data_IF_441452252423
#
_entry.id   IF_441452252423
#
_cell.length_a   1.000
_cell.length_b   1.000
_cell.length_c   1.000
_cell.angle_alpha   90.00
_cell.angle_beta   90.00
_cell.angle_gamma   90.00
#
_symmetry.space_group_name_H-M   'P 1'
#
loop_
_entity.id
_entity.type
_entity.pdbx_description
1 polymer ?
#
# COMPACT_ATOMS: atom_id res chain seq x y z
N UNK A 1 -11.61 29.64 -13.68
CA UNK A 1 -12.05 28.59 -13.98
C UNK A 1 -13.90 28.93 -14.57
N UNK A 2 -14.20 29.85 -14.39
CA UNK A 2 -15.45 30.33 -15.04
C UNK A 2 -15.32 30.33 -16.47
N UNK A 3 -14.82 31.38 -16.72
CA UNK A 3 -14.29 32.37 -18.45
C UNK A 3 -13.74 30.74 -18.87
N UNK A 4 -13.05 30.15 -18.73
CA UNK A 4 -12.63 28.47 -20.05
C UNK A 4 -13.74 28.09 -19.93
N UNK A 5 -14.78 27.53 -18.81
CA UNK A 5 -16.29 26.93 -18.96
C UNK A 5 -16.85 27.66 -20.19
N UNK A 6 -17.32 28.75 -20.17
CA UNK A 6 -17.63 29.43 -20.90
C UNK A 6 -17.14 29.63 -22.01
N UNK A 7 -15.93 30.11 -22.54
CA UNK A 7 -15.61 30.02 -23.96
C UNK A 7 -15.36 28.66 -24.70
N UNK A 8 -15.17 27.55 -23.79
CA UNK A 8 -15.69 26.07 -23.98
C UNK A 8 -16.87 25.97 -24.98
N UNK A 9 -17.62 26.19 -23.97
CA UNK A 9 -19.15 26.25 -24.00
C UNK A 9 -19.85 26.87 -25.40
N UNK A 10 -19.36 28.06 -25.56
CA UNK A 10 -19.73 28.80 -26.74
C UNK A 10 -19.01 28.31 -27.67
N UNK A 11 -17.97 27.91 -27.98
CA UNK A 11 -17.00 27.23 -29.31
C UNK A 11 -17.51 26.02 -29.15
N UNK A 12 -18.42 25.11 -28.77
CA UNK A 12 -19.08 24.21 -28.52
C UNK A 12 -20.55 24.88 -29.34
N UNK A 13 -21.04 25.35 -28.99
CA UNK A 13 -22.32 25.94 -29.89
C UNK A 13 -22.45 25.77 -31.10
N UNK A 14 -21.83 26.36 -32.07
CA UNK A 14 -22.04 26.16 -33.67
C UNK A 14 -21.97 24.58 -33.76
N UNK A 15 -20.52 23.99 -33.49
CA UNK A 15 -20.60 22.44 -33.84
C UNK A 15 -21.83 21.85 -33.61
N UNK A 16 -22.51 22.17 -32.17
CA UNK A 16 -23.41 21.42 -32.06
C UNK A 16 -25.03 21.56 -33.09
N UNK A 17 -25.40 23.39 -32.80
CA UNK A 17 -25.89 23.36 -34.79
C UNK A 17 -25.51 23.04 -35.73
N UNK A 18 -24.54 22.76 -35.74
CA UNK A 18 -24.52 22.24 -37.34
C UNK A 18 -24.88 20.46 -37.08
N UNK A 19 -23.68 19.94 -35.81
CA UNK A 19 -24.39 18.73 -35.41
C UNK A 19 -25.90 18.35 -36.33
N UNK A 20 -26.88 19.46 -35.66
CA UNK A 20 -28.18 19.15 -35.28
C UNK A 20 -29.16 19.82 -36.91
N UNK A 21 -28.21 20.02 -37.69
CA UNK A 21 -28.93 20.26 -39.10
C UNK A 21 -28.61 18.88 -39.72
N UNK A 22 -28.21 17.94 -39.11
CA UNK A 22 -27.73 16.74 -40.24
C UNK A 22 -28.31 15.91 -39.47
N UNK A 23 -29.27 14.95 -39.61
CA UNK A 23 -30.15 14.23 -38.64
C UNK A 23 -29.58 13.04 -38.08
N UNK A 24 -28.46 12.57 -39.49
CA UNK A 24 -27.79 11.37 -39.35
C UNK A 24 -26.87 11.61 -38.00
N UNK A 25 -25.92 13.00 -38.34
CA UNK A 25 -25.09 13.32 -36.98
C UNK A 25 -25.73 13.08 -35.78
N UNK A 26 -26.83 14.06 -35.63
CA UNK A 26 -27.45 13.82 -34.58
C UNK A 26 -28.03 12.92 -33.65
N UNK A 27 -28.27 11.78 -34.33
CA UNK A 27 -28.74 10.04 -34.17
C UNK A 27 -27.30 9.80 -33.55
N UNK A 28 -25.88 10.12 -34.75
CA UNK A 28 -25.28 9.15 -34.12
C UNK A 28 -24.32 9.71 -32.54
N UNK A 29 -24.40 11.10 -32.31
CA UNK A 29 -24.40 11.41 -30.88
C UNK A 29 -25.18 11.05 -29.92
N UNK A 30 -25.90 11.12 -29.94
CA UNK A 30 -27.08 10.88 -28.80
C UNK A 30 -26.75 9.03 -28.73
N UNK A 31 -26.61 8.38 -29.64
CA UNK A 31 -26.15 6.74 -29.41
C UNK A 31 -24.69 6.92 -28.80
N UNK A 32 -23.89 7.31 -29.29
CA UNK A 32 -22.66 8.04 -28.41
C UNK A 32 -22.87 8.16 -27.44
N UNK A 33 -23.51 9.47 -27.14
CA UNK A 33 -23.85 9.72 -25.43
C UNK A 33 -24.58 8.50 -24.26
N UNK A 34 -25.52 8.39 -25.00
CA UNK A 34 -26.14 7.27 -24.09
C UNK A 34 -25.30 6.07 -24.17
N UNK A 35 -24.17 5.54 -24.33
CA UNK A 35 -23.36 4.65 -24.71
C UNK A 35 -22.30 4.75 -23.32
N UNK A 36 -21.83 5.95 -23.69
CA UNK A 36 -20.96 6.55 -22.41
C UNK A 36 -21.52 6.84 -21.48
N UNK A 37 -22.68 7.40 -21.19
CA UNK A 37 -23.31 7.46 -19.91
C UNK A 37 -23.72 6.07 -19.23
N UNK A 38 -23.89 4.99 -20.34
CA UNK A 38 -25.05 3.75 -19.41
C UNK A 38 -23.54 3.10 -18.66
N UNK A 39 -21.98 2.79 -20.16
CA UNK A 39 -20.92 2.59 -19.55
C UNK A 39 -20.12 3.53 -18.36
N UNK A 40 -20.32 4.30 -18.57
CA UNK A 40 -20.01 5.19 -16.80
C UNK A 40 -20.91 4.86 -15.87
N UNK A 41 -22.19 4.83 -15.54
CA UNK A 41 -23.04 4.26 -14.89
C UNK A 41 -23.09 3.35 -14.37
N UNK A 42 -23.02 1.91 -15.19
CA UNK A 42 -22.75 0.65 -15.31
C UNK A 42 -21.32 0.23 -14.48
N UNK A 43 -20.19 1.21 -14.87
CA UNK A 43 -19.43 1.05 -14.02
C UNK A 43 -19.06 1.04 -12.81
N UNK A 44 -19.91 2.61 -12.00
CA UNK A 44 -19.91 3.02 -11.02
C UNK A 44 -20.68 2.29 -10.01
N UNK A 45 -22.13 1.85 -11.08
CA UNK A 45 -22.88 0.70 -10.19
C UNK A 45 -22.36 -0.93 -9.49
N UNK A 46 -21.50 -1.40 -10.99
CA UNK A 46 -20.36 -2.50 -10.35
C UNK A 46 -19.62 -1.98 -9.24
N UNK A 47 -18.82 -1.03 -9.60
CA UNK A 47 -18.23 -0.25 -8.07
C UNK A 47 -18.68 -0.43 -6.69
N UNK A 48 -20.14 0.00 -6.82
CA UNK A 48 -20.70 -0.21 -5.36
C UNK A 48 -21.38 -1.13 -4.90
N UNK A 49 -21.90 -2.19 -6.08
CA UNK A 49 -22.25 -3.60 -5.85
C UNK A 49 -20.80 -4.14 -5.15
N UNK A 50 -20.22 -3.72 -5.72
CA UNK A 50 -18.57 -4.95 -5.41
C UNK A 50 -18.62 -3.99 -4.03
N UNK A 51 -18.12 -2.76 -3.61
CA UNK A 51 -17.76 -2.50 -2.62
C UNK A 51 -18.72 -2.46 -1.33
N UNK A 52 -20.13 -2.95 -1.49
CA UNK A 52 -21.13 -3.15 -0.64
C UNK A 52 -22.08 -4.47 -0.55
N UNK A 53 -22.25 -5.19 -1.64
CA UNK A 53 -22.70 -6.54 -1.41
C UNK A 53 -21.71 -7.83 -1.75
N UNK A 54 -20.56 -7.58 -2.37
CA UNK A 54 -19.31 -8.06 -2.76
C UNK A 54 -18.12 -8.08 -1.37
N UNK A 55 -18.11 -7.00 -0.45
CA UNK A 55 -17.31 -7.23 0.77
C UNK A 55 -17.69 -8.11 1.32
N UNK A 56 -17.14 -9.77 1.27
CA UNK A 56 -16.61 -10.58 2.28
C UNK A 56 -17.06 -9.96 3.39
N UNK A 57 -17.22 -9.84 4.75
CA UNK A 57 -16.96 -10.10 5.99
C UNK A 57 -16.30 -11.11 6.42
N UNK A 58 -14.60 -10.75 6.77
CA UNK A 58 -14.12 -11.98 6.80
C UNK A 58 -14.22 -11.86 8.66
N UNK A 59 -15.11 -13.06 9.05
CA UNK A 59 -15.07 -13.31 10.20
C UNK A 59 -13.80 -13.51 11.08
N UNK A 60 -14.03 -12.27 12.08
CA UNK A 60 -12.77 -12.05 12.47
C UNK A 60 -12.58 -13.32 13.98
N UNK A 61 -13.40 -13.77 14.04
CA UNK A 61 -13.28 -14.46 14.98
C UNK A 61 -11.94 -16.02 14.83
N UNK A 62 -11.68 -16.24 15.59
CA UNK A 62 -10.44 -17.29 15.86
C UNK A 62 -9.32 -16.78 14.74
N UNK A 63 -9.77 -15.56 14.32
CA UNK A 63 -8.05 -15.29 13.76
C UNK A 63 -7.17 -14.42 14.04
N UNK A 64 -5.69 -14.47 13.75
CA UNK A 64 -4.72 -13.62 14.35
C UNK A 64 -3.61 -13.56 12.74
N UNK A 65 -3.29 -11.93 13.52
CA UNK A 65 -1.94 -11.43 12.29
C UNK A 65 -1.64 -11.47 13.08
N UNK A 66 -0.12 -11.34 12.11
CA UNK A 66 2.10 -10.86 12.60
C UNK A 66 1.71 -9.55 11.85
N UNK A 67 1.98 -8.52 12.20
CA UNK A 67 2.59 -7.42 11.89
C UNK A 67 3.82 -6.92 12.25
N UNK A 68 4.58 -6.66 11.30
CA UNK A 68 6.25 -6.74 11.38
C UNK A 68 6.12 -4.57 11.53
N UNK A 69 7.32 -3.98 12.15
CA UNK A 69 7.01 -2.58 12.28
C UNK A 69 6.12 -1.97 13.16
N UNK A 70 5.84 -2.56 13.71
CA UNK A 70 4.54 -1.77 15.17
C UNK A 70 4.80 -0.65 15.89
N UNK A 71 6.30 -0.40 15.58
CA UNK A 71 7.11 0.71 16.86
C UNK A 71 6.31 2.28 16.21
N UNK A 72 6.10 2.35 15.03
CA UNK A 72 5.74 3.45 14.20
C UNK A 72 5.23 3.43 13.07
N UNK A 73 4.40 4.51 12.66
CA UNK A 73 4.15 4.11 11.31
C UNK A 73 2.83 3.49 10.91
N UNK A 74 2.91 3.42 9.53
CA UNK A 74 2.07 2.09 9.27
C UNK A 74 1.69 0.79 9.78
N UNK A 75 2.89 0.42 10.65
CA UNK A 75 2.66 -0.79 11.01
C UNK A 75 1.85 -0.62 12.33
N UNK A 76 1.83 0.49 13.34
CA UNK A 76 1.41 0.88 14.30
C UNK A 76 0.02 0.42 14.46
N UNK A 77 -0.29 1.44 13.09
CA UNK A 77 -1.74 1.89 12.71
C UNK A 77 -2.50 0.19 11.81
N UNK A 78 -1.76 -0.43 11.52
CA UNK A 78 -2.14 -1.43 10.63
C UNK A 78 -2.90 -2.17 12.15
N UNK A 79 -2.06 -2.52 13.00
CA UNK A 79 -1.88 -3.38 14.25
C UNK A 79 -3.48 -3.25 14.95
N UNK A 80 -2.59 -1.71 15.10
CA UNK A 80 -4.36 -1.08 15.80
C UNK A 80 -5.75 -1.11 15.02
N UNK A 81 -5.62 -0.79 13.49
CA UNK A 81 -6.93 -1.34 13.12
C UNK A 81 -7.30 -2.85 13.13
N UNK A 82 -6.37 -3.79 12.84
CA UNK A 82 -6.77 -5.30 12.99
C UNK A 82 -6.97 -5.31 14.66
N UNK A 83 -6.67 -5.01 15.68
CA UNK A 83 -7.32 -5.05 17.03
C UNK A 83 -8.41 -3.74 17.26
N UNK A 84 -8.81 -3.30 16.73
CA UNK A 84 -10.44 -2.86 16.50
C UNK A 84 -11.83 -3.58 15.47
N UNK A 85 -10.90 -3.99 14.79
CA UNK A 85 -11.91 -5.28 13.89
C UNK A 85 -11.65 -6.42 14.20
N UNK A 86 -11.78 -6.97 15.58
CA UNK A 86 -11.54 -7.84 16.44
C UNK A 86 -10.71 -9.38 16.27
N UNK A 87 -9.50 -8.61 15.34
CA UNK A 87 -8.82 -9.96 15.49
C UNK A 87 -7.50 -9.95 16.51
N UNK A 88 -7.10 -11.31 16.47
CA UNK A 88 -6.13 -11.22 17.75
C UNK A 88 -4.45 -11.04 17.32
N UNK A 89 -3.94 -9.69 17.34
CA UNK A 89 -2.93 -9.31 16.85
C UNK A 89 -1.33 -9.05 17.57
N UNK A 90 -0.28 -10.12 16.76
CA UNK A 90 0.84 -9.93 17.25
C UNK A 90 1.32 -8.97 16.71
N UNK A 91 1.73 -7.64 17.28
CA UNK A 91 2.41 -7.13 16.98
C UNK A 91 4.11 -6.23 17.26
N UNK A 92 4.67 -6.78 15.87
CA UNK A 92 6.05 -7.57 16.22
C UNK A 92 6.73 -6.15 16.19
N UNK A 93 7.78 -5.56 17.11
CA UNK A 93 8.32 -4.88 16.66
C UNK A 93 9.83 -4.83 16.95
N UNK A 94 10.78 -4.17 16.72
CA UNK A 94 12.03 -3.90 17.03
C UNK A 94 12.19 -3.42 18.58
N UNK A 95 11.67 -1.84 18.72
CA UNK A 95 11.39 -1.18 20.01
C UNK A 95 10.26 -1.57 20.53
N UNK A 96 10.70 -2.74 21.46
CA UNK A 96 9.05 -2.95 22.77
C UNK A 96 8.59 -2.04 23.70
N UNK A 97 9.69 -1.19 23.96
CA UNK A 97 9.24 0.02 24.94
C UNK A 97 9.08 1.42 24.13
N UNK A 98 9.12 1.21 23.19
CA UNK A 98 8.62 2.49 22.40
C UNK A 98 6.95 2.64 22.55
N UNK A 99 6.35 4.00 22.47
CA UNK A 99 5.23 4.61 22.79
C UNK A 99 4.44 3.89 22.23
N UNK A 100 4.23 3.67 21.09
CA UNK A 100 3.48 3.20 20.27
C UNK A 100 3.10 1.34 20.55
N UNK A 101 4.49 0.90 20.78
CA UNK A 101 4.47 -0.56 21.15
C UNK A 101 3.25 -0.72 22.83
N UNK A 102 3.78 0.54 23.81
CA UNK A 102 2.76 0.52 25.12
C UNK A 102 1.69 0.64 24.61
N UNK A 103 1.24 1.80 23.68
CA UNK A 103 -0.18 2.02 23.77
C UNK A 103 -0.68 0.37 22.84
N UNK A 104 -0.22 -0.24 22.17
CA UNK A 104 -0.87 -1.40 21.31
C UNK A 104 -1.15 -2.30 22.61
N UNK A 105 0.14 -2.76 23.68
CA UNK A 105 -0.14 -3.42 25.05
C UNK A 105 -1.37 -2.85 26.02
N UNK A 106 -2.08 -2.41 25.53
CA UNK A 106 -3.91 -2.32 26.54
C UNK A 106 -4.40 -2.35 25.64
N UNK A 107 -4.22 -3.12 24.85
CA UNK A 107 -5.27 -4.10 24.03
C UNK A 107 -5.60 -5.21 24.05
N UNK A 108 -6.38 -5.65 24.68
CA UNK A 108 -6.63 -6.86 25.33
C UNK A 108 -6.10 -8.10 23.75
N UNK A 109 -6.38 -7.71 23.01
CA UNK A 109 -6.42 -8.75 21.84
C UNK A 109 -4.60 -8.15 21.19
N UNK A 110 -4.09 -7.70 21.28
CA UNK A 110 -2.78 -7.37 21.01
C UNK A 110 -1.90 -7.63 21.91
N UNK A 111 -0.57 -8.54 21.58
CA UNK A 111 0.73 -8.92 22.30
C UNK A 111 1.10 -8.38 21.38
N UNK A 112 2.51 -7.74 22.03
CA UNK A 112 3.46 -7.07 21.20
C UNK A 112 4.94 -8.38 21.22
N UNK A 113 5.82 -8.74 20.62
CA UNK A 113 6.45 -9.57 19.91
C UNK A 113 7.71 -8.53 19.34
N UNK A 114 8.89 -8.29 20.35
CA UNK A 114 10.31 -7.94 20.15
C UNK A 114 10.66 -8.97 19.11
N UNK A 115 11.12 -8.47 17.97
CA UNK A 115 11.88 -8.78 16.45
C UNK A 115 12.55 -7.81 16.08
N UNK A 116 13.64 -8.53 16.00
CA UNK A 116 14.61 -8.02 14.75
C UNK A 116 14.77 -9.20 13.43
N UNK A 117 14.03 -8.45 12.42
CA UNK A 117 13.73 -9.07 11.35
C UNK A 117 14.88 -9.33 10.66
N UNK A 118 16.30 -8.76 11.15
CA UNK A 118 17.58 -9.26 10.26
C UNK A 118 18.56 -10.39 11.15
N UNK A 119 17.87 -10.78 12.33
CA UNK A 119 17.96 -11.67 13.22
C UNK A 119 17.66 -13.28 12.92
N UNK A 120 17.99 -14.05 12.71
CA UNK A 120 17.18 -15.38 12.28
C UNK A 120 16.80 -16.19 13.64
N UNK A 121 17.63 -15.95 14.71
CA UNK A 121 17.02 -16.05 15.94
C UNK A 121 16.03 -15.51 16.95
N UNK A 122 16.12 -14.64 16.45
CA UNK A 122 14.94 -13.74 16.67
C UNK A 122 13.59 -13.87 15.98
N UNK A 123 13.60 -13.94 14.13
CA UNK A 123 12.79 -14.71 14.03
C UNK A 123 12.34 -15.76 14.15
N UNK A 124 13.22 -17.06 14.75
CA UNK A 124 12.40 -18.06 15.43
C UNK A 124 11.98 -17.94 16.70
N UNK A 125 12.42 -16.88 17.38
CA UNK A 125 11.56 -16.80 19.11
C UNK A 125 10.51 -16.66 18.50
N UNK A 126 10.03 -15.40 17.73
CA UNK A 126 9.14 -15.01 17.73
C UNK A 126 8.05 -15.75 16.82
N UNK A 127 8.60 -16.44 16.21
CA UNK A 127 7.35 -18.39 15.50
C UNK A 127 6.96 -18.73 16.76
N UNK A 128 7.89 -19.09 18.04
CA UNK A 128 7.51 -19.80 19.11
C UNK A 128 6.66 -19.02 19.92
N UNK A 129 6.93 -17.67 20.09
CA UNK A 129 5.91 -16.80 20.91
C UNK A 129 4.55 -16.74 20.24
N UNK A 130 4.36 -16.47 18.77
CA UNK A 130 3.44 -16.69 17.85
C UNK A 130 2.51 -17.75 17.77
N UNK A 131 3.35 -19.00 17.45
CA UNK A 131 2.31 -20.17 17.79
C UNK A 131 1.43 -20.46 19.27
N UNK A 132 2.67 -20.18 20.49
CA UNK A 132 2.39 -20.71 22.06
C UNK A 132 1.11 -19.77 22.23
N UNK A 133 0.81 -18.14 21.15
CA UNK A 133 0.00 -17.35 21.65
C UNK A 133 -1.20 -17.53 20.67
N UNK A 134 -1.41 -18.04 19.98
CA UNK A 134 -2.08 -18.51 18.89
C UNK A 134 -3.83 -19.02 19.99
N UNK A 135 -3.20 -20.16 20.74
CA UNK A 135 -4.26 -20.50 21.52
C UNK A 135 -5.59 -21.52 20.65
N UNK A 136 -6.49 -20.99 20.56
CA UNK A 136 -7.54 -21.08 19.54
C UNK A 136 -7.82 -20.90 18.22
N UNK A 137 -6.65 -19.96 18.10
CA UNK A 137 -6.94 -18.50 16.68
C UNK A 137 -5.81 -19.43 15.84
N UNK A 138 -6.28 -19.05 14.00
CA UNK A 138 -5.54 -19.92 13.34
C UNK A 138 -4.44 -18.22 12.82
N UNK A 139 -3.58 -18.66 12.18
CA UNK A 139 -2.74 -17.41 11.98
C UNK A 139 -3.19 -16.74 10.61
N UNK A 140 -3.94 -16.56 10.59
CA UNK A 140 -4.92 -15.37 9.17
C UNK A 140 -4.01 -14.99 7.80
N UNK A 141 -3.47 -14.16 8.55
CA UNK A 141 -1.90 -12.98 8.03
C UNK A 141 -0.71 -12.82 8.75
N UNK A 142 -0.28 -12.85 7.72
CA UNK A 142 1.55 -11.79 8.16
C UNK A 142 1.74 -10.55 7.58
N UNK A 143 1.65 -9.38 7.88
CA UNK A 143 1.46 -8.16 7.39
C UNK A 143 3.47 -7.81 7.59
N UNK A 144 4.09 -8.49 6.68
CA UNK A 144 5.88 -7.98 6.71
C UNK A 144 6.01 -6.39 6.48
N UNK A 145 6.28 -5.49 7.10
CA UNK A 145 5.94 -4.21 7.11
C UNK A 145 7.00 -3.25 7.48
N UNK A 146 8.08 -3.88 8.35
CA UNK A 146 9.04 -3.49 9.34
C UNK A 146 10.10 -2.65 8.23
N UNK A 147 10.48 -1.85 8.27
CA UNK A 147 11.50 -1.17 6.77
C UNK A 147 11.89 -0.16 7.62
N UNK A 148 13.36 0.26 6.80
CA UNK A 148 14.33 1.88 7.19
C UNK A 148 14.47 2.05 5.74
N UNK A 149 14.36 3.70 5.99
CA UNK A 149 14.64 4.58 4.68
C UNK A 149 15.93 4.70 4.61
N UNK A 150 16.64 5.30 3.38
CA UNK A 150 17.84 6.06 3.17
C UNK A 150 17.58 6.99 2.19
N UNK A 151 17.62 7.83 2.98
CA UNK A 151 17.48 9.11 1.93
C UNK A 151 19.17 9.64 1.78
N UNK A 152 19.36 9.60 0.23
CA UNK A 152 20.59 10.52 0.11
C UNK A 152 20.76 10.21 -1.69
N UNK A 153 21.80 10.79 -2.31
CA UNK A 153 22.43 10.69 -3.42
C UNK A 153 23.15 8.90 -3.23
N UNK A 154 22.97 8.59 -4.00
CA UNK A 154 23.67 6.93 -3.81
C UNK A 154 25.31 7.14 -3.74
N UNK A 155 25.91 7.98 -3.63
CA UNK A 155 27.28 8.30 -3.72
C UNK A 155 27.42 8.87 -2.41
N UNK A 156 26.71 9.40 -2.28
CA UNK A 156 26.39 10.31 -0.08
C UNK A 156 26.33 8.77 0.63
N UNK A 157 25.94 7.47 0.31
CA UNK A 157 25.59 6.29 1.30
C UNK A 157 26.87 5.75 0.97
N UNK A 158 27.12 5.17 1.93
CA UNK A 158 28.16 4.00 2.35
C UNK A 158 27.60 2.50 2.04
N UNK A 159 28.51 1.76 1.50
CA UNK A 159 27.95 0.71 1.32
C UNK A 159 27.20 0.16 1.99
N UNK A 160 28.02 0.15 3.28
CA UNK A 160 27.09 -0.49 4.80
C UNK A 160 25.94 0.07 5.18
N UNK A 161 25.82 1.53 4.66
CA UNK A 161 24.26 1.80 4.86
C UNK A 161 23.39 1.49 3.84
N UNK A 162 23.74 1.07 2.72
CA UNK A 162 23.01 0.10 1.48
C UNK A 162 22.69 -1.58 1.74
N UNK A 163 23.44 -1.76 2.10
CA UNK A 163 23.23 -3.18 2.70
C UNK A 163 22.59 -3.33 3.76
N UNK A 164 23.12 -2.61 4.98
CA UNK A 164 21.63 -2.14 6.20
C UNK A 164 20.37 -2.22 5.90
N UNK A 165 19.85 -1.41 4.69
CA UNK A 165 18.62 -1.02 3.96
C UNK A 165 18.22 -2.25 3.53
N UNK A 166 19.57 -2.83 2.49
CA UNK A 166 18.64 -4.56 1.64
C UNK A 166 18.52 -5.07 3.24
N UNK A 167 18.74 -5.58 3.75
CA UNK A 167 19.43 -6.79 5.25
C UNK A 167 17.90 -6.42 6.29
N UNK A 168 17.07 -5.20 5.91
CA UNK A 168 16.06 -5.11 6.79
C UNK A 168 14.75 -5.01 5.38
N UNK A 169 14.90 -4.76 4.57
CA UNK A 169 13.73 -4.39 3.54
C UNK A 169 13.66 -5.56 2.87
N UNK A 170 14.61 -6.24 2.53
CA UNK A 170 14.67 -7.17 2.08
C UNK A 170 14.58 -8.47 2.48
N UNK A 171 15.70 -9.34 2.83
CA UNK A 171 16.39 -10.29 3.39
C UNK A 171 15.16 -10.23 4.32
N UNK A 172 15.07 -9.70 5.41
CA UNK A 172 14.23 -9.46 6.56
C UNK A 172 13.03 -9.77 6.56
N UNK A 173 12.49 -9.57 5.13
CA UNK A 173 10.91 -9.77 5.02
C UNK A 173 10.78 -11.48 4.50
N UNK A 174 12.23 -11.82 3.33
CA UNK A 174 12.57 -12.81 3.30
C UNK A 174 12.31 -13.89 4.59
N UNK A 175 12.87 -13.49 5.43
CA UNK A 175 13.31 -14.10 6.60
C UNK A 175 12.15 -14.36 7.51
N UNK A 176 11.22 -13.82 7.38
CA UNK A 176 10.00 -13.53 8.33
C UNK A 176 8.97 -14.70 7.62
N UNK A 177 8.83 -14.02 6.15
CA UNK A 177 8.04 -14.87 5.32
C UNK A 177 8.30 -16.12 5.38
N UNK A 178 9.50 -16.70 5.05
CA UNK A 178 10.44 -17.83 5.11
C UNK A 178 9.90 -19.22 6.67
N UNK A 179 9.72 -17.90 7.52
CA UNK A 179 9.74 -18.69 9.21
C UNK A 179 8.21 -18.98 9.57
N UNK A 180 7.22 -17.74 9.03
CA UNK A 180 6.21 -18.38 8.97
C UNK A 180 4.76 -18.83 8.00
N UNK A 181 5.32 -18.84 7.26
CA UNK A 181 4.75 -19.75 5.78
C UNK A 181 4.12 -20.49 5.85
N UNK A 182 4.65 -21.79 6.26
CA UNK A 182 4.47 -23.40 7.21
C UNK A 182 2.93 -22.98 8.39
N UNK A 183 3.04 -21.96 8.87
CA UNK A 183 1.30 -21.61 9.55
C UNK A 183 0.45 -20.83 8.68
N UNK A 184 0.73 -20.05 7.96
CA UNK A 184 -0.01 -20.06 6.51
C UNK A 184 -0.27 -20.64 5.83
N UNK A 185 0.17 -22.04 5.70
CA UNK A 185 -0.14 -22.61 4.58
C UNK A 185 -1.69 -23.44 5.11
N UNK A 186 -0.89 -24.15 6.42
CA UNK A 186 -2.32 -24.36 7.17
C UNK A 186 -3.51 -23.74 7.60
N UNK A 187 -3.66 -22.39 7.73
CA UNK A 187 -4.65 -21.77 7.63
C UNK A 187 -5.32 -21.37 6.28
N UNK A 188 -4.54 -21.26 5.17
CA UNK A 188 -4.86 -21.16 4.05
C UNK A 188 -5.08 -19.20 3.73
N UNK A 189 -4.09 -18.63 4.88
CA UNK A 189 -3.92 -17.19 5.20
C UNK A 189 -2.93 -16.78 3.75
N UNK A 190 -2.46 -15.15 4.30
CA UNK A 190 -1.96 -14.32 3.36
C UNK A 190 -0.94 -14.11 3.80
N UNK A 191 -0.01 -13.81 3.10
CA UNK A 191 1.54 -12.84 3.40
C UNK A 191 1.33 -11.73 2.82
N UNK A 192 1.37 -10.61 3.40
CA UNK A 192 1.07 -9.20 2.79
C UNK A 192 2.59 -8.32 2.89
N UNK A 193 3.37 -8.35 2.07
CA UNK A 193 4.46 -7.60 2.06
C UNK A 193 4.54 -5.98 1.42
N UNK A 194 4.62 -5.08 2.95
CA UNK A 194 4.67 -3.86 2.39
C UNK A 194 5.49 -3.32 1.46
N UNK A 195 5.28 -2.76 0.37
CA UNK A 195 6.45 -2.04 -0.51
C UNK A 195 6.41 -0.46 -0.70
N UNK A 196 7.19 0.07 -1.65
CA UNK A 196 6.67 1.22 -1.53
C UNK A 196 6.37 1.85 -2.95
N UNK A 197 6.02 2.80 -3.70
CA UNK A 197 5.48 3.35 -5.11
C UNK A 197 6.87 3.69 -5.76
N UNK A 198 8.01 4.22 -5.00
CA UNK A 198 9.01 4.46 -4.88
C UNK A 198 10.13 3.47 -5.61
N UNK A 199 9.88 1.64 -5.04
CA UNK A 199 10.73 1.13 -6.13
C UNK A 199 10.18 0.89 -7.45
N UNK A 200 9.34 1.40 -7.65
CA UNK A 200 8.80 1.19 -9.39
C UNK A 200 9.40 2.16 -10.16
N UNK A 201 9.65 3.49 -9.58
CA UNK A 201 10.17 5.17 -9.93
C UNK A 201 11.28 5.11 -9.44
N UNK A 202 12.57 4.82 -10.66
CA UNK A 202 13.95 5.08 -10.26
C UNK A 202 13.56 6.79 -10.43
N UNK A 203 13.25 7.33 -9.56
CA UNK A 203 13.71 8.89 -9.73
C UNK A 203 15.09 9.70 -9.84
N UNK A 204 15.69 9.53 -11.30
CA UNK A 204 16.60 10.66 -11.56
C UNK A 204 16.19 11.94 -11.29
N UNK A 205 16.25 12.68 -9.88
CA UNK A 205 16.16 13.74 -9.56
C UNK A 205 17.30 14.58 -10.13
N UNK A 206 16.98 15.68 -11.32
CA UNK A 206 18.38 16.32 -12.11
C UNK A 206 17.77 17.76 -10.86
N UNK A 207 18.72 17.49 -9.99
CA UNK A 207 19.35 18.82 -9.25
C UNK A 207 19.84 19.79 -9.86
N UNK A 208 19.72 20.97 -10.39
CA UNK A 208 20.26 21.99 -10.93
C UNK A 208 20.84 22.65 -10.27
N UNK A 209 22.37 22.36 -9.44
CA UNK A 209 22.78 22.86 -8.73
C UNK A 209 24.04 24.27 -9.15
N UNK A 210 23.55 25.59 -9.26
CA UNK A 210 24.50 26.79 -9.63
C UNK A 210 25.92 26.22 -8.40
N UNK A 211 26.72 25.87 -8.98
CA UNK A 211 27.90 26.18 -8.55
C UNK A 211 28.57 27.15 -9.80
N UNK A 212 29.34 27.78 -8.89
CA UNK A 212 29.69 29.25 -9.47
C UNK A 212 30.72 28.78 -10.60
N UNK A 213 31.26 29.40 -11.64
CA UNK A 213 31.95 29.62 -13.03
C UNK A 213 31.80 28.77 -14.08
N UNK A 214 31.20 28.73 -14.75
CA UNK A 214 31.93 28.09 -16.30
C UNK A 214 32.25 26.27 -16.00
N UNK A 215 30.96 25.58 -16.19
CA UNK A 215 30.82 24.25 -16.79
C UNK A 215 29.40 24.19 -16.40
N UNK A 216 28.30 23.56 -17.38
CA UNK A 216 26.70 23.28 -17.33
C UNK A 216 26.74 22.08 -17.30
N UNK A 217 27.42 20.98 -16.32
CA UNK A 217 27.70 19.79 -16.27
C UNK A 217 26.17 19.35 -16.07
N UNK A 218 25.60 18.71 -16.86
CA UNK A 218 24.10 17.64 -16.77
C UNK A 218 24.93 16.31 -16.03
N UNK A 219 24.66 16.55 -14.13
CA UNK A 219 24.46 14.99 -14.11
C UNK A 219 23.50 14.44 -14.00
N UNK A 220 23.39 12.96 -14.52
CA UNK A 220 22.72 12.44 -13.82
C UNK A 220 22.43 12.11 -12.33
N UNK A 221 21.66 11.65 -11.06
CA UNK A 221 21.33 11.29 -10.20
C UNK A 221 20.50 10.29 -10.51
N UNK A 222 20.93 9.08 -9.74
CA UNK A 222 19.91 8.12 -9.21
C UNK A 222 19.70 8.41 -7.63
N UNK A 223 18.53 8.42 -7.19
CA UNK A 223 18.00 8.54 -5.65
C UNK A 223 17.43 7.14 -5.82
N UNK A 224 18.56 6.60 -4.52
CA UNK A 224 18.20 5.06 -3.77
C UNK A 224 16.56 4.98 -3.17
N UNK A 225 16.23 4.82 -3.73
CA UNK A 225 14.96 4.32 -2.62
C UNK A 225 14.31 2.61 -2.50
N UNK A 226 15.42 1.83 -1.62
CA UNK A 226 15.50 0.94 -1.38
C UNK A 226 13.86 0.14 -0.83
N UNK A 227 13.13 -0.37 -1.51
CA UNK A 227 12.32 -1.43 -1.20
C UNK A 227 12.20 -2.07 -2.71
N UNK A 228 12.65 -3.72 -2.65
CA UNK A 228 12.36 -4.33 -3.54
C UNK A 228 11.77 -5.56 -3.47
N UNK A 229 10.52 -5.94 -4.41
CA UNK A 229 10.51 -7.26 -4.68
C UNK A 229 8.71 -7.63 -4.46
N UNK A 230 8.25 -8.61 -5.03
CA UNK A 230 6.85 -9.14 -5.09
C UNK A 230 7.22 -10.77 -5.06
N UNK A 231 6.33 -11.59 -4.04
CA UNK A 231 6.82 -13.17 -4.20
C UNK A 231 5.04 -13.61 -4.74
N UNK A 232 4.86 -14.33 -5.44
CA UNK A 232 3.73 -15.16 -5.43
C UNK A 232 3.90 -16.82 -4.80
N UNK A 233 3.25 -17.19 -4.09
CA UNK A 233 2.94 -18.74 -3.46
C UNK A 233 2.13 -19.69 -4.23
N UNK A 234 2.41 -20.66 -4.56
CA UNK A 234 1.51 -21.01 -5.80
C UNK A 234 -0.01 -21.86 -5.57
N UNK A 235 -0.03 -22.14 -4.70
CA UNK A 235 -1.47 -23.10 -4.55
C UNK A 235 -2.50 -22.64 -4.58
N UNK A 236 -2.63 -21.26 -4.11
CA UNK A 236 -3.90 -20.50 -4.39
C UNK A 236 -2.98 -18.69 -5.05
N UNK A 237 -4.44 -18.90 -5.74
CA UNK A 237 -4.13 -17.15 -6.46
C UNK A 237 -4.61 -16.30 -5.37
N UNK A 238 -3.78 -15.75 -4.37
CA UNK A 238 -4.30 -15.26 -3.31
C UNK A 238 -3.05 -13.77 -4.05
N UNK A 239 -4.18 -12.77 -4.23
CA UNK A 239 -3.46 -11.17 -4.14
C UNK A 239 -2.65 -10.71 -3.35
N UNK A 240 -1.57 -10.55 -4.30
CA UNK A 240 -0.68 -9.25 -3.57
C UNK A 240 -0.86 -7.91 -3.47
N UNK A 241 -2.15 -7.61 -1.91
CA UNK A 241 -2.91 -6.54 -2.18
C UNK A 241 -1.65 -4.89 -1.74
N UNK A 242 -1.42 -4.64 -3.03
CA UNK A 242 -0.62 -3.56 -2.83
C UNK A 242 -1.89 -2.48 -2.07
N UNK A 243 -0.53 -1.94 -1.48
CA UNK A 243 -1.17 -0.59 -0.43
C UNK A 243 -2.27 -0.44 0.83
N UNK A 244 -1.53 -1.05 1.73
CA UNK A 244 -1.96 -0.30 3.08
C UNK A 244 -2.09 1.04 3.30
N UNK A 245 -2.49 2.09 1.95
CA UNK A 245 -2.82 3.30 1.57
C UNK A 245 -4.71 3.79 2.06
N UNK A 246 -5.60 2.34 1.94
CA UNK A 246 -6.44 3.05 2.08
C UNK A 246 -7.46 2.37 3.86
N UNK A 247 -6.24 1.67 4.83
CA UNK A 247 -7.37 2.00 6.21
C UNK A 247 -6.60 2.74 6.74
N UNK A 248 -5.73 3.55 6.51
CA UNK A 248 -5.39 4.70 7.48
C UNK A 248 -5.53 5.80 6.89
N UNK A 249 -6.61 6.19 5.55
CA UNK A 249 -7.37 7.09 5.29
C UNK A 249 -8.30 8.42 6.09
N UNK A 250 -8.85 7.65 6.73
CA UNK A 250 -9.57 8.68 7.80
C UNK A 250 -8.63 9.07 9.44
N UNK A 251 -7.87 9.04 9.23
CA UNK A 251 -6.35 9.70 10.08
C UNK A 251 -5.41 10.70 10.08
N UNK A 252 -5.26 10.83 8.64
CA UNK A 252 -4.49 11.97 8.10
C UNK A 252 -4.80 13.11 8.57
N UNK A 253 -3.90 14.26 8.55
CA UNK A 253 -4.44 15.38 8.40
C UNK A 253 -3.93 15.90 7.25
N UNK A 254 -5.04 16.97 6.60
CA UNK A 254 -4.72 17.31 4.91
C UNK A 254 -3.47 17.82 4.35
N UNK A 255 -2.36 18.10 5.15
CA UNK A 255 -0.87 18.86 4.88
C UNK A 255 -0.42 17.75 4.41
N UNK A 256 -0.25 16.82 4.31
CA UNK A 256 0.18 15.72 4.13
C UNK A 256 0.07 15.03 2.35
N UNK A 257 -1.27 15.68 2.06
CA UNK A 257 -0.97 15.33 0.75
C UNK A 257 -1.06 15.90 -0.45
N UNK A 258 -0.21 17.18 -0.28
CA UNK A 258 0.04 18.18 -1.32
C UNK A 258 1.60 17.80 -1.97
N UNK A 259 2.08 16.73 -1.35
CA UNK A 259 3.88 16.14 -2.06
C UNK A 259 3.64 15.14 -2.85
N UNK A 260 2.13 14.66 -2.77
CA UNK A 260 2.06 13.40 -3.97
C UNK A 260 1.82 13.44 -4.90
N UNK A 261 2.22 13.50 -5.77
CA UNK A 261 1.74 13.95 -7.22
C UNK A 261 0.79 13.02 -7.80
N UNK A 262 0.28 13.73 -9.34
CA UNK A 262 -0.73 12.71 -9.56
C UNK A 262 -0.88 11.76 -10.20
N UNK A 263 -0.07 10.60 -9.95
CA UNK A 263 -0.05 9.26 -10.44
C UNK A 263 -0.12 8.56 -9.43
N UNK A 264 -0.96 8.91 -8.04
CA UNK A 264 -1.42 8.27 -7.34
C UNK A 264 -2.89 7.90 -7.01
N UNK A 265 -3.46 9.03 -7.69
CA UNK A 265 -5.00 8.48 -8.18
C UNK A 265 -5.68 7.80 -9.11
N UNK A 266 -4.54 7.06 -10.02
CA UNK A 266 -4.67 5.66 -10.80
C UNK A 266 -4.82 4.96 -10.11
N UNK A 267 -3.78 4.40 -8.52
CA UNK A 267 -3.65 3.51 -8.01
C UNK A 267 -5.00 3.53 -6.68
N UNK A 268 -5.50 4.48 -6.71
CA UNK A 268 -6.29 4.33 -5.49
C UNK A 268 -7.75 3.43 -6.25
N UNK A 269 -7.81 3.48 -7.20
CA UNK A 269 -9.14 2.89 -7.87
C UNK A 269 -9.13 1.57 -8.07
N UNK A 270 -7.90 0.91 -7.78
CA UNK A 270 -7.50 -0.51 -8.14
C UNK A 270 -7.14 -1.36 -7.05
N UNK A 271 -6.75 -0.60 -5.52
CA UNK A 271 -6.92 -0.99 -4.27
C UNK A 271 -8.11 -1.08 -3.28
N UNK A 272 -9.50 -0.76 -4.05
CA UNK A 272 -10.54 -0.99 -3.24
C UNK A 272 -11.44 -2.03 -3.86
N UNK A 273 -10.59 -3.03 -5.22
CA UNK A 273 -11.24 -3.92 -5.38
C UNK A 273 -10.47 -5.30 -4.96
N UNK A 274 -9.13 -5.16 -4.70
CA UNK A 274 -8.61 -6.48 -4.23
C UNK A 274 -8.94 -6.88 -2.27
N UNK A 275 -9.43 -6.09 -1.79
CA UNK A 275 -10.17 -6.41 -0.45
C UNK A 275 -11.23 -7.33 -0.51
N UNK A 276 -11.58 -7.75 -1.92
CA UNK A 276 -13.33 -8.57 -1.95
C UNK A 276 -13.00 -9.99 -3.42
N UNK A 277 -11.96 -10.67 -3.42
CA UNK A 277 -11.63 -11.69 -4.38
C UNK A 277 -11.86 -12.88 -4.02
N UNK A 278 -11.75 -14.15 -4.37
CA UNK A 278 -11.70 -15.72 -3.61
C UNK A 278 -11.03 -15.65 -2.65
#
# INVERSE_FOLDING_TARGET
>A
MQYALIVCLALLYPVWELFARVPVLAEAATFVGTCTVTVVASYWLAVFIWSRALRRVVDTDKKAVLVTGCDTGFGYLAAKRFADDGFAVFAACLNASSDGAKELTKRHNVRVVPLDITKDDQVQRALTQVKDGLGSNELWAVVANAGVTGLGLVEWNSMERIKNIFEVNVFGHMRVAKAFLPLLKTSRGRLVIVTSGLCTQTHCYQTRGKISSRKKERRHWAKFTGNFFYFITRDNPMEVVDQMSLAVRDQWPRTCYRSMALTDKFYLLFAKSCMAIP
#
